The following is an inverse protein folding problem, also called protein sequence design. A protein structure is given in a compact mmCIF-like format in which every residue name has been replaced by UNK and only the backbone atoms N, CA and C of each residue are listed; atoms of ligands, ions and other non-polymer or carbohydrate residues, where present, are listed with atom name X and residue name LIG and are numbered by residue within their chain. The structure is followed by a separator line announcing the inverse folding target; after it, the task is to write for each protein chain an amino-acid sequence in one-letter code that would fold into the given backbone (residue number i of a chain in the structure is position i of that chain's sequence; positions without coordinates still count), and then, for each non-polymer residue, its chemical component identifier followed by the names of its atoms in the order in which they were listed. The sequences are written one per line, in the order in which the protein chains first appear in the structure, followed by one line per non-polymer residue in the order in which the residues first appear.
data_IF_547828790662
#
_entry.id   IF_547828790662
#
_cell.length_a   1.000
_cell.length_b   1.000
_cell.length_c   1.000
_cell.angle_alpha   90.00
_cell.angle_beta   90.00
_cell.angle_gamma   90.00
#
_symmetry.space_group_name_H-M   'P 1'
#
loop_
_entity.id
_entity.type
_entity.pdbx_description
1 polymer ?
#
# COMPACT_ATOMS: atom_id res chain seq x y z
N UNK A 1 -19.20 -10.36 -5.37
CA UNK A 1 -17.99 -10.92 -4.36
C UNK A 1 -16.89 -10.62 -5.27
N UNK A 2 -15.88 -10.11 -5.01
CA UNK A 2 -14.26 -10.12 -5.23
C UNK A 2 -13.31 -10.99 -4.44
N UNK A 3 -12.41 -11.43 -4.58
CA UNK A 3 -11.38 -11.29 -4.79
C UNK A 3 -10.09 -10.64 -4.26
N UNK A 4 -10.09 -10.09 -2.78
CA UNK A 4 -8.56 -9.24 -2.67
C UNK A 4 -7.57 -9.18 -2.87
N UNK A 5 -6.93 -8.32 -3.61
CA UNK A 5 -5.74 -8.20 -3.87
C UNK A 5 -4.43 -8.03 -3.55
N UNK A 6 -4.71 -7.81 -2.43
CA UNK A 6 -3.38 -7.19 -1.51
C UNK A 6 -4.10 -8.05 -0.07
N UNK A 7 -3.20 -7.57 1.09
CA UNK A 7 -3.30 -8.04 2.45
C UNK A 7 -3.38 -6.97 3.19
N UNK A 8 -4.24 -6.85 4.51
CA UNK A 8 -4.64 -5.53 5.12
C UNK A 8 -3.69 -5.97 7.07
N UNK A 9 -2.86 -5.18 7.00
CA UNK A 9 -2.04 -5.41 8.30
C UNK A 9 -3.28 -4.51 9.13
N UNK A 10 -3.56 -5.22 10.52
CA UNK A 10 -4.16 -4.59 11.11
C UNK A 10 -3.29 -3.65 12.42
N UNK A 11 -3.20 -2.70 12.69
CA UNK A 11 -3.09 -1.67 13.83
C UNK A 11 -2.83 -2.85 14.98
N UNK A 12 -2.23 -2.53 16.38
CA UNK A 12 -2.02 -2.86 17.59
C UNK A 12 -2.87 -2.60 18.61
N UNK A 13 -3.41 -3.42 19.41
CA UNK A 13 -3.98 -2.90 20.52
C UNK A 13 -3.73 -1.29 21.11
N UNK A 14 -4.55 -0.33 20.82
CA UNK A 14 -3.88 1.19 21.35
C UNK A 14 -3.38 2.05 20.36
N UNK A 15 -2.97 2.00 19.68
CA UNK A 15 -2.76 2.08 18.03
C UNK A 15 -3.76 2.93 17.73
N UNK A 16 -5.08 3.02 18.03
CA UNK A 16 -6.51 4.28 17.37
C UNK A 16 -6.08 4.95 17.05
N UNK A 17 -5.12 6.30 17.98
CA UNK A 17 -5.29 7.30 18.09
C UNK A 17 -3.68 7.97 18.18
N UNK A 18 -3.06 6.67 18.24
CA UNK A 18 -1.65 7.54 17.43
C UNK A 18 -1.37 7.52 15.96
N UNK A 19 0.17 8.00 15.91
CA UNK A 19 1.04 7.39 14.89
C UNK A 19 1.54 6.55 14.40
N UNK A 20 0.66 6.02 13.47
CA UNK A 20 1.40 4.47 13.06
C UNK A 20 2.14 4.35 11.49
N UNK A 21 3.58 4.21 11.84
CA UNK A 21 4.53 4.20 10.63
C UNK A 21 4.59 3.15 9.86
N UNK A 22 4.56 3.99 8.23
CA UNK A 22 4.26 2.60 7.35
C UNK A 22 6.15 2.92 6.55
N UNK A 23 6.09 1.62 6.57
CA UNK A 23 7.73 1.69 6.21
C UNK A 23 8.21 0.87 4.25
N UNK A 24 8.41 1.36 3.57
CA UNK A 24 8.87 1.02 2.64
C UNK A 24 9.54 -0.53 2.43
N UNK A 25 8.69 -1.65 1.97
CA UNK A 25 9.25 -3.20 1.20
C UNK A 25 10.37 -3.06 0.83
N UNK A 26 10.57 -2.05 -0.03
CA UNK A 26 11.40 -2.77 -1.14
C UNK A 26 12.03 -0.86 -1.40
N UNK A 27 13.72 -1.03 -2.32
CA UNK A 27 13.65 -0.06 -2.65
C UNK A 27 12.70 0.28 -3.96
N UNK A 28 12.45 1.16 -4.42
CA UNK A 28 11.83 2.23 -5.50
C UNK A 28 11.76 2.91 -6.02
N UNK A 29 11.07 3.58 -6.83
CA UNK A 29 10.42 5.09 -6.87
C UNK A 29 8.47 5.10 -7.34
N UNK A 30 8.19 6.17 -6.88
CA UNK A 30 7.36 6.56 -5.97
C UNK A 30 6.59 7.03 -7.48
N UNK A 31 5.65 6.50 -8.02
CA UNK A 31 4.55 6.61 -9.14
C UNK A 31 3.91 6.88 -8.85
N UNK A 32 2.88 7.16 -8.16
CA UNK A 32 1.68 7.86 -7.51
C UNK A 32 1.35 8.34 -6.36
N UNK A 33 0.97 9.62 -5.71
CA UNK A 33 0.50 10.21 -4.42
C UNK A 33 -0.58 10.56 -4.93
N UNK A 34 -1.44 10.13 -3.81
CA UNK A 34 -3.05 10.47 -4.34
C UNK A 34 -4.65 10.56 -3.18
N UNK A 35 -5.34 10.84 -3.52
CA UNK A 35 -6.48 9.86 -2.93
C UNK A 35 -7.55 9.07 -4.02
N UNK A 36 -8.20 7.98 -3.54
CA UNK A 36 -8.47 6.82 -4.16
C UNK A 36 -9.84 6.89 -3.59
N UNK A 37 -11.24 6.85 -4.53
CA UNK A 37 -12.15 5.98 -3.47
C UNK A 37 -11.94 4.68 -3.32
N UNK A 38 -12.47 4.03 -2.26
CA UNK A 38 -12.36 2.60 -1.48
C UNK A 38 -10.93 2.30 -0.85
N UNK A 39 -10.04 3.73 -0.68
CA UNK A 39 -8.79 3.75 -0.31
C UNK A 39 -8.10 4.90 0.29
N UNK A 40 -8.49 6.02 0.73
CA UNK A 40 -8.32 7.39 0.72
C UNK A 40 -7.01 7.66 0.38
N UNK A 41 -6.10 7.90 1.22
CA UNK A 41 -4.56 7.99 0.84
C UNK A 41 -3.42 7.04 0.34
N UNK A 42 -3.55 6.70 -0.91
CA UNK A 42 -2.44 6.06 -1.38
C UNK A 42 -1.46 6.32 -2.04
N UNK A 43 -0.36 5.62 -1.45
CA UNK A 43 1.36 5.69 -2.53
C UNK A 43 1.33 4.53 -3.41
N UNK A 44 1.85 4.84 -4.71
CA UNK A 44 2.46 3.65 -5.34
C UNK A 44 3.51 3.96 -6.01
N UNK A 45 4.19 2.53 -5.91
CA UNK A 45 5.95 2.51 -5.85
C UNK A 45 6.06 1.87 -6.70
N UNK A 46 6.95 1.74 -7.87
CA UNK A 46 7.51 0.52 -8.63
C UNK A 46 8.98 0.25 -8.13
N UNK A 47 9.03 -1.27 -8.35
CA UNK A 47 10.33 -1.69 -7.48
C UNK A 47 10.35 -3.13 -8.23
N UNK A 48 11.46 -3.73 -7.80
CA UNK A 48 11.70 -5.23 -8.05
C UNK A 48 11.58 -6.45 -7.01
N UNK A 49 10.76 -7.28 -7.75
CA UNK A 49 10.66 -8.65 -6.58
C UNK A 49 11.21 -9.73 -7.33
N UNK A 50 11.95 -10.85 -6.71
CA UNK A 50 13.00 -11.65 -7.55
C UNK A 50 12.94 -11.71 -8.66
N UNK A 51 13.89 -10.02 -9.39
CA UNK A 51 14.38 -9.69 -10.39
C UNK A 51 12.80 -9.45 -10.93
N UNK A 52 11.81 -9.21 -11.32
CA UNK A 52 11.04 -8.97 -11.73
C UNK A 52 10.20 -7.64 -11.11
N UNK A 53 9.94 -7.12 -12.77
CA UNK A 53 9.28 -5.32 -12.37
C UNK A 53 7.33 -5.61 -11.12
N UNK A 54 7.78 -5.14 -10.32
CA UNK A 54 6.20 -5.24 -9.70
C UNK A 54 6.07 -3.57 -9.33
N UNK A 55 4.36 -3.27 -9.04
CA UNK A 55 4.29 -1.96 -8.32
C UNK A 55 3.74 -2.47 -7.19
N UNK A 56 3.87 -1.24 -6.24
CA UNK A 56 3.86 -1.94 -4.42
C UNK A 56 2.79 -0.56 -4.39
N UNK A 57 1.51 -1.19 -3.56
CA UNK A 57 0.18 -0.44 -3.48
C UNK A 57 0.52 0.01 -2.00
N UNK A 58 0.56 0.92 -1.60
CA UNK A 58 0.46 1.45 0.47
C UNK A 58 -1.29 2.09 0.34
N UNK A 59 -2.06 1.43 0.71
CA UNK A 59 -3.31 2.22 0.87
C UNK A 59 -3.87 2.97 2.61
N UNK A 60 -4.75 3.43 2.85
CA UNK A 60 -5.24 4.04 3.94
C UNK A 60 -4.21 4.91 4.76
N UNK A 61 -3.57 5.58 3.57
CA UNK A 61 -2.27 6.81 4.54
C UNK A 61 -2.81 7.93 4.80
N UNK A 62 -2.52 8.75 5.67
CA UNK A 62 -2.02 10.14 5.92
C UNK A 62 -1.46 10.91 4.92
N UNK A 63 -1.96 11.37 3.63
CA UNK A 63 -1.33 11.83 2.40
C UNK A 63 -0.24 13.17 3.06
N UNK A 64 -1.26 14.17 4.01
CA UNK A 64 0.22 15.09 4.43
C UNK A 64 1.11 14.60 5.30
N UNK A 65 1.61 13.15 5.64
CA UNK A 65 2.68 12.81 6.19
C UNK A 65 3.56 12.59 5.49
N UNK A 66 3.12 12.21 3.93
CA UNK A 66 4.25 11.75 2.76
C UNK A 66 5.10 12.96 2.58
N UNK A 67 6.13 12.68 2.43
CA UNK A 67 7.17 13.94 2.00
C UNK A 67 7.66 13.72 0.79
N UNK A 68 7.41 12.38 0.33
CA UNK A 68 8.29 12.18 -1.07
C UNK A 68 6.98 12.45 -1.95
N UNK A 69 7.41 12.48 -3.10
CA UNK A 69 6.95 13.53 -4.52
C UNK A 69 6.90 12.02 -5.39
N UNK A 70 6.22 12.46 -6.56
CA UNK A 70 6.09 11.57 -7.85
C UNK A 70 7.89 11.56 -8.37
N UNK A 71 7.96 10.69 -8.52
CA UNK A 71 9.64 10.33 -9.18
C UNK A 71 11.25 10.49 -8.05
N UNK A 72 10.43 10.59 -6.86
CA UNK A 72 11.41 10.27 -5.63
C UNK A 72 11.81 8.84 -5.35
N UNK A 73 13.33 8.41 -5.25
CA UNK A 73 13.50 7.33 -4.93
C UNK A 73 13.42 6.81 -3.29
N UNK A 74 12.58 5.54 -3.13
CA UNK A 74 12.79 5.30 -1.37
C UNK A 74 13.36 4.19 -1.47
N UNK A 75 13.98 3.86 0.05
CA UNK A 75 14.75 2.73 0.16
C UNK A 75 13.68 1.98 1.04
N UNK A 76 14.14 0.32 0.98
CA UNK A 76 13.65 -0.56 1.96
C UNK A 76 14.08 -0.63 3.21
N UNK A 77 12.83 -0.03 3.96
CA UNK A 77 12.57 0.14 5.45
C UNK A 77 13.05 1.64 5.56
N UNK A 78 12.46 2.51 4.97
CA UNK A 78 12.37 4.33 4.82
C UNK A 78 10.68 4.22 5.22
N UNK A 79 10.70 5.01 6.08
CA UNK A 79 9.51 6.04 6.59
C UNK A 79 8.91 6.37 5.11
N UNK A 80 7.81 5.91 4.71
CA UNK A 80 6.61 6.60 3.48
C UNK A 80 5.85 7.67 4.21
N UNK A 81 5.29 7.50 5.32
CA UNK A 81 4.60 8.15 6.28
C UNK A 81 3.90 7.11 6.90
N UNK A 82 2.47 8.05 7.50
CA UNK A 82 1.56 7.10 8.34
C UNK A 82 0.33 7.03 8.46
N UNK A 83 -0.41 5.93 8.86
CA UNK A 83 -1.71 5.74 8.75
C UNK A 83 -2.32 6.77 9.01
N UNK A 84 -3.62 6.62 7.93
CA UNK A 84 -4.98 7.83 8.51
C UNK A 84 -5.53 7.65 9.81
N UNK A 85 -6.18 8.75 9.65
CA UNK A 85 -7.07 8.30 11.08
C UNK A 85 -7.56 7.68 10.35
N UNK A 86 -8.28 6.15 11.47
CA UNK A 86 -9.37 5.62 11.14
C UNK A 86 -10.67 6.03 11.31
N UNK A 87 -12.11 5.53 10.60
CA UNK A 87 -13.41 6.57 9.58
C UNK A 87 -13.01 7.77 9.47
N UNK A 88 -12.18 8.33 8.93
CA UNK A 88 -11.92 9.30 8.83
C UNK A 88 -12.04 9.81 6.60
N UNK A 89 -11.91 10.72 6.29
CA UNK A 89 -11.74 10.96 4.87
C UNK A 89 -10.04 11.00 4.84
N UNK A 90 -8.71 10.31 5.29
CA UNK A 90 -7.94 10.00 5.14
C UNK A 90 -7.60 8.39 4.84
N UNK A 91 -9.13 7.90 5.41
CA UNK A 91 -8.86 6.71 4.46
C UNK A 91 -10.49 6.01 4.06
N UNK A 92 -10.90 7.14 3.43
CA UNK A 92 -12.10 6.85 2.79
C UNK A 92 -13.15 6.07 3.79
N UNK A 93 -13.02 6.21 5.16
CA UNK A 93 -14.32 5.73 5.93
C UNK A 93 -14.06 4.27 6.85
N UNK A 94 -12.86 3.96 5.82
CA UNK A 94 -12.08 2.34 6.73
C UNK A 94 -11.85 2.71 7.94
N UNK A 95 -11.92 1.65 8.41
CA UNK A 95 -11.50 1.36 10.04
C UNK A 95 -9.49 1.36 9.77
N UNK A 96 -8.78 2.00 10.51
CA UNK A 96 -7.42 2.02 10.36
C UNK A 96 -6.27 1.00 10.80
N UNK A 97 -5.83 0.98 9.02
CA UNK A 97 -5.11 -0.46 8.92
C UNK A 97 -4.48 0.34 7.88
N UNK A 98 -3.36 -0.94 7.26
CA UNK A 98 -2.42 -0.67 6.23
C UNK A 98 -3.21 -1.68 5.30
N UNK A 99 -3.32 -1.59 4.02
CA UNK A 99 -3.47 -2.15 2.77
C UNK A 99 -2.41 -1.97 2.11
N UNK A 100 -1.58 -3.27 1.41
CA UNK A 100 -0.26 -3.61 0.73
C UNK A 100 -0.90 -4.64 -0.29
N UNK A 101 -0.58 -3.93 -1.50
CA UNK A 101 -0.77 -4.86 -2.75
C UNK A 101 0.42 -4.69 -3.36
N UNK A 102 0.84 -5.66 -4.02
CA UNK A 102 1.94 -5.96 -4.99
C UNK A 102 1.38 -6.61 -6.69
N UNK A 103 1.81 -6.30 -7.76
CA UNK A 103 0.93 -6.53 -8.41
C UNK A 103 2.36 -6.74 -9.66
N UNK A 104 2.25 -7.61 -10.09
CA UNK A 104 3.64 -7.81 -11.51
C UNK A 104 3.18 -6.86 -12.66
N UNK A 105 4.46 -6.28 -13.14
CA UNK A 105 4.90 -5.58 -14.04
C UNK A 105 5.29 -4.25 -13.66
N UNK A 106 4.53 -2.77 -14.43
CA UNK A 106 5.17 -1.55 -14.12
C UNK A 106 4.24 -0.70 -14.63
N UNK A 107 2.69 -1.71 -14.57
CA UNK A 107 1.45 -0.83 -14.51
C UNK A 107 0.91 -0.14 -13.42
N UNK A 108 0.19 1.15 -12.71
CA UNK A 108 -0.19 1.47 -11.63
C UNK A 108 -1.54 0.58 -11.53
N UNK A 109 -1.66 -0.45 -11.08
CA UNK A 109 -2.99 -0.84 -10.62
C UNK A 109 -3.24 -0.94 -9.10
N UNK A 110 -4.19 -0.36 -8.56
CA UNK A 110 -4.59 0.01 -7.36
C UNK A 110 -6.02 -0.47 -7.42
N UNK A 111 -6.76 -2.12 -7.84
CA UNK A 111 -7.46 -2.22 -7.54
C UNK A 111 -7.30 -3.19 -6.15
N UNK A 112 -8.39 -3.27 -5.59
CA UNK A 112 -8.24 -3.47 -3.98
C UNK A 112 -9.40 -4.69 -4.53
N UNK A 113 -10.02 -4.99 -5.27
CA UNK A 113 -10.55 -6.48 -5.14
C UNK A 113 -10.55 -7.21 -7.43
N UNK A 114 -10.26 -8.25 -7.20
CA UNK A 114 -10.82 -8.93 -8.51
C UNK A 114 -11.96 -9.88 -8.82
N UNK A 115 -12.77 -10.04 -10.10
CA UNK A 115 -14.06 -10.79 -9.78
C UNK A 115 -13.78 -12.22 -10.21
N UNK A 116 -12.10 -12.52 -10.35
CA UNK A 116 -12.11 -14.53 -10.30
C UNK A 116 -10.82 -14.77 -9.65
N UNK A 117 -10.54 -15.83 -9.22
CA UNK A 117 -9.52 -16.39 -8.63
C UNK A 117 -8.39 -16.71 -9.33
N UNK A 118 -8.61 -15.82 -10.68
CA UNK A 118 -7.47 -16.58 -11.81
C UNK A 118 -6.99 -15.18 -11.78
N UNK A 119 -7.68 -14.07 -11.50
CA UNK A 119 -6.77 -12.73 -11.76
C UNK A 119 -6.14 -12.57 -10.47
N UNK A 120 -6.26 -12.93 -9.57
CA UNK A 120 -5.12 -12.89 -8.42
C UNK A 120 -3.67 -13.59 -8.74
N UNK A 121 -3.23 -14.43 -9.76
CA UNK A 121 -2.36 -14.93 -10.70
C UNK A 121 -1.20 -13.73 -11.04
N UNK A 122 -2.19 -12.61 -10.95
CA UNK A 122 -1.16 -11.34 -11.53
C UNK A 122 -0.42 -10.57 -10.39
N UNK A 123 -1.08 -11.07 -8.85
CA UNK A 123 -0.58 -10.05 -7.68
C UNK A 123 0.44 -11.24 -6.96
N UNK A 124 0.94 -10.33 -5.98
CA UNK A 124 2.38 -11.55 -5.49
C UNK A 124 1.88 -10.87 -4.18
N UNK A 125 1.53 -12.00 -3.09
CA UNK A 125 1.29 -12.43 -1.89
C UNK A 125 2.66 -11.46 -0.91
N UNK A 126 2.36 -9.90 0.05
CA UNK A 126 3.50 -9.58 0.20
C UNK A 126 4.10 -10.26 1.34
N UNK A 127 3.33 -11.17 2.20
CA UNK A 127 3.51 -11.68 3.16
C UNK A 127 5.06 -12.70 3.33
N UNK A 128 5.05 -13.19 1.89
CA UNK A 128 6.41 -14.28 1.43
C UNK A 128 7.86 -13.37 1.45
N UNK A 129 7.71 -11.77 1.63
CA UNK A 129 8.84 -11.17 1.37
C UNK A 129 9.04 -9.98 2.66
N UNK A 130 7.78 -9.76 3.37
CA UNK A 130 8.01 -9.10 5.02
C UNK A 130 8.56 -10.63 5.87
N UNK A 131 9.82 -9.64 6.58
CA UNK A 131 10.37 -10.77 7.35
C UNK A 131 9.92 -10.09 8.58
N UNK A 132 9.47 -10.96 9.13
CA UNK A 132 8.60 -10.99 10.61
C UNK A 132 9.58 -10.36 11.70
#
# INVERSE_FOLDING_TARGET
MGYHTGVDFEILPGEENTDVAVKAMNDGVVLQKRFASGYGGVIVVSSMVDNQPVTIVYGHLRLSSIQAKVGDKIKAGETIGFLGNGCSKETDGERKHLHLSIHKGTEVNIRGYVKSKELLNDWVDPCLYLKQ
#
